data_IF_182321598044
#
_entry.id   IF_182321598044
#
_cell.length_a   1.000
_cell.length_b   1.000
_cell.length_c   1.000
_cell.angle_alpha   90.00
_cell.angle_beta   90.00
_cell.angle_gamma   90.00
#
_symmetry.space_group_name_H-M   'P 1'
#
loop_
_entity.id
_entity.type
_entity.pdbx_description
1 polymer ?
#
# COMPACT_ATOMS: atom_id res chain seq x y z
N UNK A 1 -21.92 6.34 -3.00
CA UNK A 1 -20.46 6.61 -2.17
C UNK A 1 -20.55 5.77 -0.79
N UNK A 2 -19.48 4.85 -1.20
CA UNK A 2 -19.56 3.92 -0.20
C UNK A 2 -19.42 4.34 1.62
N UNK A 3 -20.48 4.33 2.53
CA UNK A 3 -20.35 4.84 4.25
C UNK A 3 -18.90 4.53 4.52
N UNK A 4 -18.64 5.94 5.41
CA UNK A 4 -17.39 6.24 5.79
C UNK A 4 -17.20 5.31 6.69
N UNK A 5 -16.27 4.69 6.10
CA UNK A 5 -15.59 3.34 7.03
C UNK A 5 -14.48 4.09 8.36
N UNK A 6 -14.98 4.35 9.58
CA UNK A 6 -14.32 4.94 10.65
C UNK A 6 -12.26 4.29 10.52
N UNK A 7 -12.61 3.06 10.59
CA UNK A 7 -11.22 2.40 10.43
C UNK A 7 -10.26 2.71 9.83
N UNK A 8 -10.81 3.19 8.26
CA UNK A 8 -10.06 2.79 7.32
C UNK A 8 -8.96 4.46 7.39
N UNK A 9 -7.58 4.25 7.27
CA UNK A 9 -7.56 5.23 7.10
C UNK A 9 -7.74 6.82 5.65
N UNK A 10 -7.09 7.78 6.14
CA UNK A 10 -7.44 8.99 5.27
C UNK A 10 -6.09 9.29 4.48
N UNK A 11 -6.03 9.17 2.71
CA UNK A 11 -4.88 9.50 2.20
C UNK A 11 -5.14 10.96 2.09
N UNK A 12 -3.94 11.87 2.23
CA UNK A 12 -3.36 12.80 1.79
C UNK A 12 -2.82 12.92 0.54
N UNK A 13 -2.14 14.04 -0.24
CA UNK A 13 -1.56 14.51 -1.26
C UNK A 13 0.01 14.13 -1.01
N UNK A 14 0.93 13.76 -1.61
CA UNK A 14 2.24 13.95 -1.64
C UNK A 14 2.67 15.15 -1.66
N UNK A 15 3.38 16.26 -1.14
CA UNK A 15 4.02 17.14 -0.98
C UNK A 15 5.61 17.60 -0.47
N UNK A 16 6.21 18.02 -1.01
CA UNK A 16 7.56 17.88 -0.98
C UNK A 16 7.93 18.68 0.85
N UNK A 17 8.46 17.95 1.62
CA UNK A 17 8.85 18.07 2.89
C UNK A 17 9.95 18.40 3.15
N UNK A 18 10.66 19.24 4.26
CA UNK A 18 11.83 19.35 4.98
C UNK A 18 12.78 18.09 5.46
N UNK A 19 13.26 17.55 5.11
CA UNK A 19 14.27 16.45 5.47
C UNK A 19 15.50 16.44 5.10
N UNK A 20 16.62 15.01 5.76
CA UNK A 20 17.67 14.99 5.32
C UNK A 20 17.74 14.16 4.21
N UNK A 21 17.23 12.69 3.93
CA UNK A 21 16.31 11.61 3.43
C UNK A 21 15.11 11.82 3.23
N UNK A 22 14.92 11.24 1.79
CA UNK A 22 14.07 11.01 1.13
C UNK A 22 13.55 9.68 0.58
N UNK A 23 12.48 8.53 1.25
CA UNK A 23 12.11 7.85 0.63
C UNK A 23 11.22 7.53 0.16
N UNK A 24 10.44 7.18 -1.19
CA UNK A 24 9.50 6.66 -1.88
C UNK A 24 9.27 5.37 -1.99
N UNK A 25 8.15 5.20 -1.73
CA UNK A 25 7.32 3.71 -2.08
C UNK A 25 6.30 4.05 -2.94
N UNK A 26 6.31 3.19 -3.96
CA UNK A 26 4.88 3.30 -5.06
C UNK A 26 5.24 2.02 -5.50
N UNK A 27 3.33 2.14 -5.79
CA UNK A 27 3.33 0.37 -7.43
C UNK A 27 2.29 1.40 -7.94
N UNK A 28 2.64 0.93 -9.37
CA UNK A 28 1.57 1.31 -10.36
C UNK A 28 1.16 3.06 -10.62
N UNK A 29 0.15 2.77 -10.75
CA UNK A 29 -0.27 4.49 -10.64
C UNK A 29 0.57 5.31 -9.30
N UNK A 30 0.55 4.95 -8.43
CA UNK A 30 1.44 5.27 -7.24
C UNK A 30 2.75 6.43 -7.58
N UNK A 31 2.92 5.79 -8.90
CA UNK A 31 4.13 6.33 -9.68
C UNK A 31 3.51 7.97 -9.71
N UNK A 32 2.71 7.79 -10.52
CA UNK A 32 1.81 9.75 -10.54
C UNK A 32 2.25 10.33 -9.30
N UNK A 33 1.46 10.37 -8.14
CA UNK A 33 1.77 10.71 -7.01
C UNK A 33 3.52 11.21 -6.75
N UNK A 34 4.56 10.62 -6.99
CA UNK A 34 5.78 10.73 -6.99
C UNK A 34 6.14 12.34 -8.08
N UNK A 35 5.65 11.92 -9.60
CA UNK A 35 5.57 12.68 -10.73
C UNK A 35 4.87 13.94 -10.40
N UNK A 36 3.64 13.64 -9.93
CA UNK A 36 3.14 15.50 -9.42
C UNK A 36 3.90 15.88 -8.41
N UNK A 37 4.65 15.08 -7.31
CA UNK A 37 5.41 15.51 -6.43
C UNK A 37 6.57 16.81 -7.35
N UNK A 38 6.74 16.03 -7.47
CA UNK A 38 8.43 16.22 -8.74
C UNK A 38 8.14 17.85 -9.41
N UNK A 39 6.59 17.79 -10.05
CA UNK A 39 6.45 18.78 -10.22
C UNK A 39 6.81 21.27 -9.73
N UNK A 40 6.50 19.96 -7.95
CA UNK A 40 6.28 21.46 -7.20
C UNK A 40 8.19 21.12 -6.51
N UNK A 41 8.70 20.11 -6.38
CA UNK A 41 9.91 19.67 -5.65
C UNK A 41 10.89 20.96 -6.09
N UNK A 42 11.58 21.38 -5.09
CA UNK A 42 12.71 22.33 -5.39
C UNK A 42 14.20 21.63 -6.13
N UNK A 43 15.16 22.20 -7.33
CA UNK A 43 15.98 21.83 -7.72
C UNK A 43 16.51 20.65 -6.69
N UNK A 44 17.08 19.81 -6.66
CA UNK A 44 18.26 18.86 -6.37
C UNK A 44 17.82 17.62 -5.17
N UNK A 45 16.25 17.81 -5.22
CA UNK A 45 15.47 17.39 -3.91
C UNK A 45 15.41 15.66 -4.31
N UNK A 46 15.83 14.90 -5.16
CA UNK A 46 15.85 13.67 -5.56
C UNK A 46 17.07 13.31 -5.59
N UNK A 47 18.35 14.24 -5.13
CA UNK A 47 19.12 14.08 -5.57
C UNK A 47 19.74 13.43 -4.55
N UNK A 48 19.47 13.11 -3.20
CA UNK A 48 19.12 12.70 -1.78
C UNK A 48 18.11 11.84 -1.54
N UNK A 49 16.92 11.55 -2.09
CA UNK A 49 16.14 10.64 -2.24
C UNK A 49 16.20 9.27 -2.58
N UNK A 50 15.87 8.34 -2.10
CA UNK A 50 15.67 6.44 -2.87
C UNK A 50 14.22 6.49 -3.20
N UNK A 51 13.80 5.58 -4.51
CA UNK A 51 12.35 5.57 -4.80
C UNK A 51 12.72 4.16 -4.74
N UNK A 52 11.36 3.31 -4.63
CA UNK A 52 11.21 1.71 -4.06
C UNK A 52 9.93 1.91 -4.62
N UNK A 53 10.19 1.23 -6.26
CA UNK A 53 8.72 1.07 -7.50
C UNK A 53 8.62 -0.57 -7.35
N UNK A 54 7.18 -0.37 -7.07
CA UNK A 54 6.82 -1.44 -7.55
C UNK A 54 6.01 -1.76 -8.65
N UNK A 55 6.32 -2.09 -10.04
CA UNK A 55 5.09 -2.23 -11.64
C UNK A 55 3.80 -2.26 -11.51
N UNK A 56 3.85 -3.65 -10.96
CA UNK A 56 2.38 -4.65 -10.95
C UNK A 56 1.72 -4.65 -12.34
N UNK A 57 0.83 -4.11 -12.92
CA UNK A 57 -0.29 -4.01 -13.99
C UNK A 57 0.64 -3.25 -14.92
N UNK A 58 1.00 -2.38 -14.16
CA UNK A 58 1.42 -1.23 -15.27
C UNK A 58 3.02 -1.31 -15.86
N UNK A 59 3.47 -2.71 -15.71
CA UNK A 59 4.71 -2.74 -16.66
C UNK A 59 5.82 -1.44 -16.57
N UNK A 60 6.55 -1.31 -17.38
CA UNK A 60 7.26 -0.40 -17.63
C UNK A 60 7.28 0.76 -17.83
N UNK A 61 6.05 1.09 -17.81
CA UNK A 61 5.16 2.40 -18.32
C UNK A 61 5.59 3.35 -17.45
N UNK A 62 6.10 3.55 -15.82
CA UNK A 62 6.26 4.62 -15.08
C UNK A 62 8.03 4.73 -14.73
N UNK A 63 8.70 3.37 -15.53
CA UNK A 63 9.94 3.46 -14.94
C UNK A 63 11.14 4.75 -15.85
N UNK A 64 10.78 4.94 -16.85
CA UNK A 64 11.58 6.10 -17.75
C UNK A 64 11.32 7.46 -16.87
N UNK A 65 10.12 7.83 -17.01
CA UNK A 65 9.91 8.91 -15.57
C UNK A 65 10.39 8.84 -14.43
N UNK A 66 10.59 7.51 -13.97
CA UNK A 66 11.04 7.75 -12.65
C UNK A 66 12.48 7.96 -12.27
N UNK A 67 12.99 6.98 -13.43
CA UNK A 67 14.71 7.85 -13.88
C UNK A 67 14.95 8.69 -14.08
N UNK A 68 13.86 9.54 -14.54
CA UNK A 68 14.49 10.97 -15.18
C UNK A 68 14.34 11.61 -13.83
N UNK A 69 13.66 11.42 -12.69
CA UNK A 69 14.31 12.15 -11.89
C UNK A 69 15.45 11.97 -10.98
N UNK A 70 16.31 10.97 -11.20
CA UNK A 70 17.98 11.06 -10.78
C UNK A 70 17.91 11.07 -9.27
N UNK A 71 17.13 10.05 -8.69
CA UNK A 71 17.24 9.60 -7.28
C UNK A 71 18.33 9.04 -6.77
N UNK A 72 19.19 9.26 -5.67
CA UNK A 72 20.38 8.47 -5.37
C UNK A 72 19.97 7.30 -5.76
N UNK A 73 19.52 6.42 -5.41
CA UNK A 73 18.61 5.21 -5.38
C UNK A 73 17.10 4.93 -5.76
N UNK A 74 17.91 3.62 -6.61
CA UNK A 74 16.43 3.26 -7.24
C UNK A 74 16.73 1.51 -7.08
N UNK A 75 15.07 1.39 -6.58
CA UNK A 75 14.92 -0.35 -6.80
C UNK A 75 13.69 -0.58 -6.90
N UNK A 76 13.39 -1.62 -7.96
CA UNK A 76 12.26 -1.84 -8.98
C UNK A 76 12.63 -3.68 -8.41
N UNK A 77 11.06 -3.77 -7.79
CA UNK A 77 11.25 -5.03 -7.60
C UNK A 77 9.68 -5.66 -7.77
N UNK A 78 9.47 -6.77 -7.40
CA UNK A 78 8.33 -7.65 -8.11
C UNK A 78 6.99 -7.17 -7.35
N UNK A 79 6.91 -7.32 -5.85
CA UNK A 79 6.42 -7.36 -5.37
C UNK A 79 6.63 -6.77 -4.06
N UNK A 80 5.32 -5.71 -2.74
CA UNK A 80 5.85 -5.25 -1.78
C UNK A 80 6.40 -6.11 -0.85
N UNK A 81 5.92 -7.46 -1.17
CA UNK A 81 6.26 -8.82 -0.02
C UNK A 81 7.58 -9.41 -0.08
N UNK A 82 8.35 -9.01 -1.40
CA UNK A 82 9.73 -8.88 -2.22
C UNK A 82 10.57 -7.81 -1.83
N UNK A 83 10.25 -6.41 -1.54
CA UNK A 83 11.23 -5.21 -1.00
C UNK A 83 11.05 -4.95 0.71
N UNK A 84 9.98 -5.97 1.66
CA UNK A 84 9.85 -5.74 2.36
C UNK A 84 11.03 -5.62 3.44
N UNK A 85 11.71 -6.73 2.79
CA UNK A 85 12.94 -7.20 4.20
C UNK A 85 14.12 -6.15 4.05
N UNK A 86 14.17 -5.76 2.44
CA UNK A 86 14.87 -4.62 2.18
C UNK A 86 14.55 -3.45 2.98
N UNK A 87 13.26 -2.72 2.85
CA UNK A 87 12.16 -1.67 3.59
C UNK A 87 12.58 -1.72 5.13
N UNK A 88 12.58 -2.85 6.17
CA UNK A 88 13.07 -3.23 7.09
C UNK A 88 14.32 -2.68 8.08
N UNK A 89 15.58 -3.11 6.67
CA UNK A 89 16.32 -3.16 7.30
C UNK A 89 17.03 -1.58 6.67
N UNK A 90 16.28 -0.54 5.86
CA UNK A 90 16.60 0.57 5.64
C UNK A 90 15.73 1.70 6.94
N UNK A 91 14.57 0.68 7.17
CA UNK A 91 14.46 1.75 8.17
C UNK A 91 14.67 1.38 9.91
N UNK A 92 15.41 0.41 9.61
CA UNK A 92 16.40 0.24 11.27
C UNK A 92 17.17 0.89 11.39
N UNK A 93 18.09 0.92 9.85
CA UNK A 93 19.63 1.86 10.16
C UNK A 93 19.05 3.46 9.40
N UNK A 94 17.61 4.12 9.59
CA UNK A 94 17.26 5.57 8.92
C UNK A 94 17.54 6.43 10.45
N UNK A 95 18.24 7.72 9.90
CA UNK A 95 18.52 8.93 11.11
C UNK A 95 17.42 9.57 10.90
N UNK A 96 17.26 10.21 11.76
CA UNK A 96 16.37 11.52 12.49
C UNK A 96 16.29 12.53 11.06
N UNK A 97 15.64 12.82 10.68
CA UNK A 97 15.13 13.66 9.19
C UNK A 97 15.22 12.97 7.94
N UNK A 98 14.53 11.14 8.21
CA UNK A 98 13.66 10.58 7.17
C UNK A 98 12.31 11.01 6.99
N UNK A 99 12.14 11.38 5.22
CA UNK A 99 10.90 11.57 4.89
C UNK A 99 10.15 10.35 4.50
N UNK A 100 9.08 9.74 4.92
CA UNK A 100 8.41 8.73 4.01
C UNK A 100 7.40 8.98 3.32
N UNK A 101 7.38 8.89 2.02
CA UNK A 101 6.41 8.87 0.95
C UNK A 101 5.61 7.53 0.53
N UNK A 102 4.43 7.17 0.60
CA UNK A 102 3.36 5.81 0.60
C UNK A 102 2.85 6.33 -0.53
N UNK A 103 3.01 5.74 -1.51
CA UNK A 103 1.87 6.35 -2.52
C UNK A 103 0.91 4.95 -3.63
N UNK A 104 0.14 4.48 -3.75
CA UNK A 104 -0.35 3.75 -4.92
C UNK A 104 -1.52 2.97 -4.23
N UNK A 105 -1.48 1.24 -4.21
CA UNK A 105 -2.38 0.57 -3.46
C UNK A 105 -2.64 0.52 -2.16
N UNK A 106 -3.86 0.72 -1.62
CA UNK A 106 -3.89 0.29 -0.07
C UNK A 106 -2.83 -0.54 0.95
N UNK A 107 -3.07 -1.60 -0.26
CA UNK A 107 -2.25 -2.97 0.11
C UNK A 107 -0.87 -2.69 0.26
N UNK A 108 -0.23 -1.77 -0.61
CA UNK A 108 1.12 -1.34 -0.63
C UNK A 108 1.47 -0.61 0.43
N UNK A 109 0.76 0.50 1.03
CA UNK A 109 0.33 1.85 1.59
C UNK A 109 0.59 1.39 2.97
N UNK A 110 -0.50 0.15 3.49
CA UNK A 110 -0.56 -0.34 4.65
C UNK A 110 0.54 -1.39 5.15
N UNK A 111 0.93 -1.96 4.36
CA UNK A 111 2.31 -2.86 4.45
C UNK A 111 3.82 -2.12 4.84
N UNK A 112 3.86 -1.11 3.96
CA UNK A 112 5.18 -0.07 4.20
C UNK A 112 4.67 0.62 5.47
N UNK A 113 3.39 1.16 5.29
CA UNK A 113 2.94 2.00 6.76
C UNK A 113 3.36 1.60 8.02
N UNK A 114 2.82 -0.28 7.99
CA UNK A 114 3.13 -1.23 9.13
C UNK A 114 4.97 -1.51 9.21
N UNK A 115 5.51 -1.74 8.07
CA UNK A 115 6.83 -1.92 8.58
C UNK A 115 7.66 -1.04 8.71
N UNK A 116 7.28 0.70 8.57
CA UNK A 116 7.87 1.79 9.41
C UNK A 116 7.40 2.31 10.68
N UNK A 117 6.20 1.94 10.90
CA UNK A 117 5.60 2.10 12.37
C UNK A 117 6.34 1.18 13.44
N UNK A 118 6.64 -0.54 13.09
CA UNK A 118 7.19 -1.59 13.57
C UNK A 118 8.43 -0.99 14.11
N UNK A 119 9.20 -0.14 13.03
CA UNK A 119 10.79 0.29 13.13
C UNK A 119 10.83 1.68 14.23
N UNK A 120 9.65 2.39 14.34
CA UNK A 120 9.72 3.61 15.32
C UNK A 120 9.67 4.38 14.81
N UNK A 121 9.72 4.71 13.10
CA UNK A 121 9.02 5.81 12.10
C UNK A 121 8.52 6.49 12.95
N UNK A 122 7.68 7.97 13.19
CA UNK A 122 7.48 8.92 13.85
C UNK A 122 6.05 9.15 12.79
N UNK A 123 4.92 8.87 12.98
CA UNK A 123 3.82 8.98 11.89
C UNK A 123 3.70 10.65 11.50
N UNK A 124 4.80 11.60 12.13
CA UNK A 124 4.53 12.65 11.24
C UNK A 124 5.55 12.97 10.33
N UNK A 125 6.21 12.19 9.75
CA UNK A 125 7.47 11.75 9.37
C UNK A 125 6.94 10.87 7.80
N UNK A 126 5.66 10.46 7.86
CA UNK A 126 4.85 9.82 6.80
C UNK A 126 3.94 10.68 6.12
N UNK A 127 3.87 10.68 4.79
CA UNK A 127 2.75 10.75 4.06
C UNK A 127 2.36 9.66 3.14
N UNK A 128 0.80 9.91 2.58
CA UNK A 128 0.26 8.33 2.20
C UNK A 128 -0.59 9.13 0.95
N UNK A 129 -0.56 8.57 -0.05
CA UNK A 129 -1.19 9.03 -1.34
C UNK A 129 -2.03 8.01 -2.04
N UNK A 130 -3.16 7.49 -1.90
CA UNK A 130 -3.82 6.32 -2.61
C UNK A 130 -4.02 6.84 -3.69
N UNK A 131 -3.59 6.11 -4.96
CA UNK A 131 -3.99 5.80 -6.22
C UNK A 131 -4.06 4.63 -6.92
N UNK A 132 -4.98 4.22 -8.27
CA UNK A 132 -5.22 2.91 -8.74
C UNK A 132 -6.11 2.31 -8.02
N UNK A 133 -6.05 1.09 -8.23
CA UNK A 133 -6.96 -0.14 -8.14
C UNK A 133 -7.39 0.30 -6.08
N UNK A 134 -8.90 0.11 -5.84
CA UNK A 134 -9.46 0.40 -4.84
C UNK A 134 -9.94 -1.12 -4.16
N UNK A 135 -9.40 -2.40 -5.05
CA UNK A 135 -9.02 -3.88 -4.38
C UNK A 135 -8.61 -4.16 -3.00
N UNK A 136 -9.27 -4.65 -1.90
CA UNK A 136 -9.14 -4.93 -0.81
C UNK A 136 -8.39 -6.15 -0.86
N UNK A 137 -7.44 -5.70 0.59
CA UNK A 137 -6.66 -6.94 1.26
C UNK A 137 -7.47 -7.80 2.20
N UNK A 138 -7.76 -8.54 2.16
CA UNK A 138 -8.84 -9.24 3.36
C UNK A 138 -8.34 -10.36 3.96
N UNK A 139 -8.43 -10.08 5.30
CA UNK A 139 -7.75 -10.98 6.23
C UNK A 139 -8.90 -11.55 6.73
N UNK A 140 -8.68 -13.22 6.19
CA UNK A 140 -9.18 -14.28 7.25
C UNK A 140 -9.55 -14.18 8.48
N UNK A 141 -11.06 -14.30 8.87
CA UNK A 141 -10.48 -14.14 11.06
C UNK A 141 -10.67 -15.76 10.86
N UNK A 142 -10.99 -16.64 10.37
CA UNK A 142 -10.88 -18.09 10.59
C UNK A 142 -9.12 -18.69 10.30
N UNK A 143 -8.19 -18.46 9.69
CA UNK A 143 -7.25 -18.80 9.19
C UNK A 143 -6.27 -17.91 9.49
N UNK A 144 -6.78 -16.53 9.74
CA UNK A 144 -5.95 -15.53 9.63
C UNK A 144 -4.99 -15.46 8.05
N UNK A 145 -5.05 -16.26 6.86
CA UNK A 145 -4.17 -15.79 5.87
C UNK A 145 -4.76 -14.85 5.24
N UNK A 146 -4.58 -14.09 4.55
CA UNK A 146 -4.46 -12.83 3.61
C UNK A 146 -4.88 -13.04 1.98
N UNK A 147 -6.41 -12.89 1.69
CA UNK A 147 -6.52 -12.78 0.22
C UNK A 147 -6.02 -11.25 -0.64
N UNK A 148 -5.10 -11.12 -1.57
CA UNK A 148 -4.62 -9.95 -1.92
C UNK A 148 -5.59 -9.50 -2.90
N UNK A 149 -5.91 -8.34 -3.44
CA UNK A 149 -6.44 -7.72 -4.63
C UNK A 149 -7.99 -7.94 -4.62
N UNK A 150 -8.67 -8.38 -3.63
CA UNK A 150 -9.90 -8.44 -3.52
C UNK A 150 -11.17 -7.55 -4.48
N UNK A 151 -11.94 -7.87 -5.20
CA UNK A 151 -12.45 -7.00 -6.16
C UNK A 151 -13.94 -7.01 -6.04
N UNK A 152 -14.55 -7.90 -5.42
CA UNK A 152 -15.44 -9.06 -5.04
C UNK A 152 -15.92 -9.18 -3.65
N UNK A 153 -17.33 -8.93 -3.40
CA UNK A 153 -18.17 -9.43 -2.52
C UNK A 153 -18.89 -11.41 -2.32
N UNK A 154 -18.98 -11.91 -1.88
CA UNK A 154 -18.05 -12.40 -1.03
C UNK A 154 -17.04 -12.75 -2.05
N UNK A 155 -15.78 -13.16 -1.19
CA UNK A 155 -14.28 -13.54 -1.68
C UNK A 155 -14.16 -15.24 -1.14
N UNK A 156 -13.51 -15.87 -1.49
CA UNK A 156 -13.14 -17.39 -1.72
C UNK A 156 -12.10 -16.98 -0.77
N UNK A 157 -11.64 -17.44 0.50
CA UNK A 157 -10.22 -17.27 1.12
C UNK A 157 -9.38 -17.74 0.44
N UNK A 158 -8.48 -17.75 -0.23
CA UNK A 158 -7.02 -18.34 -0.90
C UNK A 158 -5.95 -19.41 -0.68
N UNK A 159 -6.38 -19.29 1.22
CA UNK A 159 -5.83 -20.17 2.11
C UNK A 159 -6.59 -21.23 2.97
N UNK A 160 -7.85 -20.78 3.37
CA UNK A 160 -8.91 -22.21 3.64
C UNK A 160 -10.01 -22.80 2.74
N UNK A 161 -10.26 -21.69 1.87
CA UNK A 161 -11.62 -22.24 0.71
C UNK A 161 -12.49 -21.47 1.61
N UNK A 162 -13.08 -21.20 2.44
CA UNK A 162 -13.92 -20.42 2.95
C UNK A 162 -14.66 -19.40 2.34
N UNK A 163 -16.08 -19.32 2.24
CA UNK A 163 -16.56 -18.47 1.38
C UNK A 163 -16.58 -16.95 2.30
N UNK A 164 -16.15 -15.65 2.15
CA UNK A 164 -15.90 -14.54 3.11
C UNK A 164 -16.83 -13.25 2.72
N UNK A 165 -17.67 -12.69 3.59
CA UNK A 165 -17.93 -11.44 3.64
C UNK A 165 -16.62 -10.91 4.20
N UNK A 166 -16.36 -9.46 3.17
CA UNK A 166 -15.52 -8.24 3.66
C UNK A 166 -16.46 -7.31 4.59
N UNK A 167 -16.08 -7.56 5.87
CA UNK A 167 -16.23 -6.50 6.75
C UNK A 167 -15.96 -5.17 6.76
N UNK A 168 -17.12 -4.07 6.70
CA UNK A 168 -16.29 -2.93 6.80
C UNK A 168 -15.51 -2.52 8.39
N UNK A 169 -14.36 -3.22 8.32
CA UNK A 169 -13.54 -3.00 9.56
C UNK A 169 -12.12 -3.27 8.88
N UNK A 170 -11.47 -2.20 8.60
CA UNK A 170 -10.17 -1.61 8.40
C UNK A 170 -9.05 -1.84 9.46
N UNK A 171 -8.26 -3.10 9.89
CA UNK A 171 -7.26 -3.36 10.91
C UNK A 171 -5.79 -2.53 10.08
N UNK A 172 -5.52 -1.34 10.93
CA UNK A 172 -4.32 -0.65 10.47
C UNK A 172 -3.21 -1.53 11.07
N UNK A 173 -3.41 -2.04 11.66
CA UNK A 173 -1.88 -3.00 12.20
C UNK A 173 -1.87 -4.18 11.19
N UNK A 174 -3.00 -4.70 10.67
CA UNK A 174 -2.26 -6.08 9.83
C UNK A 174 -2.47 -5.29 8.18
N UNK A 175 -3.00 -3.86 7.82
CA UNK A 175 -3.20 -3.52 6.66
C UNK A 175 -4.19 -4.13 5.67
N UNK A 176 -5.25 -4.27 6.38
CA UNK A 176 -6.26 -5.15 5.81
C UNK A 176 -7.72 -4.97 6.32
N UNK A 177 -8.45 -5.44 5.50
CA UNK A 177 -10.09 -5.81 6.39
C UNK A 177 -10.14 -7.13 6.63
N UNK A 178 -11.26 -7.28 7.23
CA UNK A 178 -11.29 -8.32 8.09
C UNK A 178 -12.67 -9.43 7.10
N UNK A 179 -12.25 -10.21 6.84
CA UNK A 179 -13.19 -11.50 6.06
C UNK A 179 -13.76 -12.35 7.41
N UNK A 180 -14.77 -12.81 7.13
CA UNK A 180 -15.61 -13.78 8.14
C UNK A 180 -16.84 -14.45 6.87
N UNK A 181 -16.53 -15.71 7.29
CA UNK A 181 -17.85 -16.56 6.54
C UNK A 181 -18.95 -15.93 6.41
N UNK A 182 -19.58 -16.11 5.71
CA UNK A 182 -20.60 -15.95 5.43
C UNK A 182 -21.72 -16.67 5.41
N UNK A 183 -21.51 -18.07 5.02
CA UNK A 183 -22.31 -18.93 5.23
C UNK A 183 -22.42 -19.96 6.28
N UNK A 184 -21.73 -19.11 7.41
CA UNK A 184 -21.35 -20.18 8.54
C UNK A 184 -22.66 -20.83 9.21
N UNK A 185 -23.85 -20.93 8.91
CA UNK A 185 -24.74 -21.71 9.10
C UNK A 185 -25.00 -22.95 8.17
N UNK A 186 -24.54 -22.72 6.79
CA UNK A 186 -25.01 -23.64 5.60
C UNK A 186 -24.27 -23.19 5.09
N UNK A 187 -22.53 -24.35 4.54
CA UNK A 187 -21.25 -24.07 3.75
C UNK A 187 -21.88 -24.54 2.28
N UNK A 188 -22.82 -25.03 2.21
CA UNK A 188 -23.56 -25.15 0.72
C UNK A 188 -24.27 -24.24 0.40
N UNK A 189 -24.76 -22.76 0.80
CA UNK A 189 -25.69 -21.95 0.59
C UNK A 189 -24.17 -21.24 -0.60
N UNK A 190 -25.39 -21.22 -1.70
CA UNK A 190 -24.56 -20.01 -2.72
C UNK A 190 -25.19 -18.88 -3.17
N UNK A 191 -23.77 -17.80 -2.65
CA UNK A 191 -23.79 -16.25 -2.21
C UNK A 191 -23.23 -16.00 -3.67
N UNK A 192 -24.27 -14.97 -4.13
CA UNK A 192 -23.52 -14.05 -5.26
C UNK A 192 -22.83 -13.55 -5.23
N UNK A 193 -21.95 -13.25 -6.25
CA UNK A 193 -20.35 -13.08 -6.05
C UNK A 193 -21.04 -11.45 -7.22
N UNK A 194 -20.43 -10.51 -5.91
CA UNK A 194 -20.65 -9.17 -6.95
C UNK A 194 -19.16 -8.36 -7.43
N UNK A 195 -19.31 -7.62 -8.09
CA UNK A 195 -17.53 -6.62 -7.81
C UNK A 195 -18.21 -5.42 -7.60
N UNK A 196 -17.65 -5.13 -6.15
CA UNK A 196 -18.09 -4.27 -5.35
C UNK A 196 -16.20 -3.38 -5.37
N UNK A 197 -15.37 -3.66 -5.46
CA UNK A 197 -14.21 -2.58 -4.99
C UNK A 197 -13.31 -2.51 -5.99
N UNK A 198 -13.89 -1.80 -7.42
CA UNK A 198 -13.04 -1.34 -8.15
C UNK A 198 -13.21 0.30 -8.31
#
# INVERSE_FOLDING_TARGET
MEPTIKSRPVYGTLSPQPGTDHLFIADAEGAEAILDLAKSAPPGFFDAAEIVFIPRASGDGYLAALHALKPARFYEGPSIGAALPRLKQTFATAHMGLRLYLSGTEGLIGQAMQAALDAGIDHSSIQTEHRGSLARRVQCVHCKGVTEDVTTQPVTCSHCGLLLLVRDHYSRRLAAFQGVCINAEDQSEKVPVEEVFR
#
